data_IF_488933955098
#
_entry.id   IF_488933955098
#
_cell.length_a   1.000
_cell.length_b   1.000
_cell.length_c   1.000
_cell.angle_alpha   90.00
_cell.angle_beta   90.00
_cell.angle_gamma   90.00
#
_symmetry.space_group_name_H-M   'P 1'
#
loop_
_entity.id
_entity.type
_entity.pdbx_description
1 polymer ?
#
# COMPACT_ATOMS: atom_id res chain seq x y z
N UNK A 1 13.30 31.80 29.88
CA UNK A 1 13.42 31.11 28.99
C UNK A 1 14.57 31.86 27.73
N UNK A 2 15.89 31.16 27.71
CA UNK A 2 16.49 31.31 26.83
C UNK A 2 16.62 31.63 25.43
N UNK A 3 16.01 32.60 24.68
CA UNK A 3 15.91 32.66 23.31
C UNK A 3 16.61 31.77 22.27
N UNK A 4 16.13 31.02 21.88
CA UNK A 4 16.51 30.66 20.61
C UNK A 4 16.70 31.90 19.61
N UNK A 5 18.00 31.69 19.16
CA UNK A 5 17.93 33.09 18.15
C UNK A 5 17.47 32.19 16.63
N UNK A 6 16.38 33.45 16.01
CA UNK A 6 16.26 32.69 14.51
C UNK A 6 16.87 31.81 13.70
N UNK A 7 18.25 32.20 13.93
CA UNK A 7 19.45 31.24 12.99
C UNK A 7 19.29 29.64 13.86
N UNK A 8 19.29 29.58 15.09
CA UNK A 8 19.67 28.50 15.13
C UNK A 8 18.31 27.48 15.11
N UNK A 9 17.13 28.30 14.87
CA UNK A 9 16.06 27.63 14.57
C UNK A 9 15.94 27.21 13.35
N UNK A 10 16.33 27.50 12.39
CA UNK A 10 16.54 28.16 11.04
C UNK A 10 17.58 26.84 10.67
N UNK A 11 18.87 26.89 11.43
CA UNK A 11 19.99 25.29 11.10
C UNK A 11 19.59 24.53 12.06
N UNK A 12 18.42 23.98 13.04
CA UNK A 12 17.70 23.18 13.16
C UNK A 12 16.70 22.14 12.12
N UNK A 13 16.49 23.08 11.57
CA UNK A 13 15.29 22.41 10.48
C UNK A 13 15.78 22.39 9.26
N UNK A 14 17.16 23.23 8.53
CA UNK A 14 17.08 22.60 7.45
C UNK A 14 18.61 21.28 7.42
N UNK A 15 19.08 21.62 8.59
CA UNK A 15 19.63 20.12 8.63
C UNK A 15 21.29 20.12 8.09
N UNK A 16 21.87 21.27 7.19
CA UNK A 16 22.54 21.72 5.94
C UNK A 16 23.42 22.96 6.50
N UNK A 17 24.78 23.24 5.93
CA UNK A 17 25.53 24.55 5.92
C UNK A 17 24.86 25.62 5.91
N UNK A 18 24.04 26.13 7.08
CA UNK A 18 23.02 27.93 6.92
C UNK A 18 24.90 28.62 6.98
N UNK A 19 25.33 29.58 5.22
CA UNK A 19 26.05 30.14 5.49
C UNK A 19 25.53 31.17 6.32
N UNK A 20 25.42 31.96 7.35
CA UNK A 20 24.74 32.81 8.04
C UNK A 20 24.37 34.19 6.60
N UNK A 21 23.32 34.76 7.10
CA UNK A 21 22.69 35.84 5.93
C UNK A 21 24.40 36.48 5.87
N UNK A 22 24.19 37.13 5.27
CA UNK A 22 25.51 38.39 4.70
C UNK A 22 25.04 39.74 5.80
N UNK A 23 26.17 40.48 6.28
CA UNK A 23 25.68 40.90 7.27
C UNK A 23 24.73 42.31 7.16
N UNK A 24 24.54 42.54 5.48
CA UNK A 24 23.73 43.23 5.20
C UNK A 24 22.06 43.06 4.81
N UNK A 25 21.51 41.78 4.92
CA UNK A 25 20.55 41.35 4.68
C UNK A 25 19.63 42.34 5.00
N UNK A 26 18.23 42.68 4.29
CA UNK A 26 17.42 43.41 4.65
C UNK A 26 16.26 42.44 5.40
N UNK A 27 15.41 43.15 6.45
CA UNK A 27 14.91 42.48 6.87
C UNK A 27 13.48 42.30 6.99
N UNK A 28 12.34 42.17 6.73
CA UNK A 28 10.75 42.32 5.97
C UNK A 28 9.85 43.10 7.26
N UNK A 29 9.17 43.13 7.36
CA UNK A 29 8.07 44.12 8.14
C UNK A 29 8.15 43.07 9.44
N UNK A 30 8.04 41.87 8.85
CA UNK A 30 8.15 40.89 10.30
C UNK A 30 9.37 40.25 11.17
N UNK A 31 10.70 40.87 10.53
CA UNK A 31 11.58 40.47 11.03
C UNK A 31 12.29 39.73 10.46
N UNK A 32 11.97 39.04 9.01
CA UNK A 32 12.89 37.27 8.72
C UNK A 32 14.07 38.58 7.76
N UNK A 33 15.06 37.62 7.68
CA UNK A 33 16.05 38.20 6.42
C UNK A 33 15.34 37.80 5.10
N UNK A 34 15.45 38.71 4.25
CA UNK A 34 15.17 38.66 2.55
C UNK A 34 16.20 38.29 1.86
N UNK A 35 16.32 36.89 1.47
CA UNK A 35 17.15 36.64 0.68
C UNK A 35 17.25 37.21 -0.43
N UNK A 36 18.02 37.49 -1.38
CA UNK A 36 17.84 37.80 -3.03
C UNK A 36 18.90 36.89 -3.34
N UNK A 37 18.48 36.49 -4.97
CA UNK A 37 19.28 35.60 -5.83
C UNK A 37 20.26 36.97 -6.10
N UNK A 38 21.42 36.36 -7.15
CA UNK A 38 22.47 37.15 -8.16
C UNK A 38 21.68 38.31 -8.87
N UNK A 39 20.64 38.48 -8.85
CA UNK A 39 19.50 39.75 -9.67
C UNK A 39 18.66 39.89 -9.23
N UNK A 40 18.89 40.19 -7.74
CA UNK A 40 18.11 40.94 -6.49
C UNK A 40 16.65 40.45 -6.61
N UNK A 41 16.25 39.25 -7.30
CA UNK A 41 15.04 38.68 -6.96
C UNK A 41 14.97 38.53 -5.73
N UNK A 42 13.88 38.38 -4.92
CA UNK A 42 13.98 37.78 -3.51
C UNK A 42 13.35 36.24 -3.85
N UNK A 43 14.31 35.38 -2.89
CA UNK A 43 14.33 34.05 -2.82
C UNK A 43 13.36 34.04 -1.62
N UNK A 44 11.86 33.08 -2.14
CA UNK A 44 11.23 32.82 -0.83
C UNK A 44 11.75 32.20 0.07
N UNK A 45 11.55 32.92 1.25
CA UNK A 45 12.28 32.55 2.32
C UNK A 45 11.89 30.96 2.60
N UNK A 46 13.05 30.29 3.19
CA UNK A 46 12.48 29.39 3.96
C UNK A 46 11.87 27.80 3.01
N UNK A 47 12.02 27.40 2.74
CA UNK A 47 11.27 25.91 2.12
C UNK A 47 11.35 25.37 3.39
N UNK A 48 9.96 25.27 4.33
CA UNK A 48 9.37 24.25 5.38
C UNK A 48 9.56 23.18 4.51
N UNK A 49 10.14 21.81 4.87
CA UNK A 49 9.65 20.88 4.69
C UNK A 49 8.62 19.99 4.87
N UNK A 50 7.70 19.46 4.14
CA UNK A 50 6.67 18.37 4.40
C UNK A 50 6.90 18.10 5.69
N UNK A 51 6.14 17.61 6.45
CA UNK A 51 5.87 16.65 7.69
C UNK A 51 5.25 15.49 7.15
N UNK A 52 5.85 13.77 7.21
CA UNK A 52 5.07 13.12 7.06
C UNK A 52 4.78 12.60 8.55
N UNK A 53 3.60 11.60 8.64
CA UNK A 53 3.57 10.95 9.87
C UNK A 53 2.77 9.98 8.82
N UNK A 54 3.01 8.48 9.01
CA UNK A 54 2.17 7.32 8.90
C UNK A 54 2.21 6.09 9.49
N UNK A 55 1.43 5.50 9.78
CA UNK A 55 0.51 4.34 10.25
C UNK A 55 0.40 3.61 9.98
N UNK A 56 1.10 2.64 9.84
CA UNK A 56 0.73 0.89 9.19
C UNK A 56 -0.14 -0.10 10.30
N UNK A 57 -1.06 -0.66 10.27
CA UNK A 57 -1.38 -1.62 11.13
C UNK A 57 -1.88 -2.66 9.62
N UNK A 58 -0.87 -4.11 9.85
CA UNK A 58 -1.25 -4.89 8.95
C UNK A 58 -0.20 -6.13 9.36
N UNK A 59 -1.49 -6.72 9.58
CA UNK A 59 -3.05 -6.49 10.15
C UNK A 59 -2.85 -5.78 11.56
N UNK A 60 -4.40 -5.13 11.44
CA UNK A 60 -4.55 -4.85 12.92
C UNK A 60 -5.18 -6.07 13.40
N UNK A 61 -6.02 -6.81 12.81
CA UNK A 61 -6.58 -7.67 13.52
C UNK A 61 -6.49 -8.86 12.32
N UNK A 62 -6.03 -10.10 12.71
CA UNK A 62 -5.92 -11.39 12.14
C UNK A 62 -6.01 -12.54 12.70
N UNK A 63 -6.96 -13.56 11.70
CA UNK A 63 -7.06 -14.61 12.71
C UNK A 63 -7.02 -15.88 11.49
N UNK A 64 -6.27 -17.08 11.79
CA UNK A 64 -5.74 -17.86 10.99
C UNK A 64 -6.46 -19.45 11.77
N UNK A 65 -6.79 -20.07 11.37
CA UNK A 65 -7.69 -21.40 11.95
C UNK A 65 -7.19 -22.94 10.72
N UNK A 66 -6.90 -23.70 11.75
CA UNK A 66 -6.89 -24.86 10.73
C UNK A 66 -8.10 -26.06 11.13
N UNK A 67 -8.88 -25.94 10.25
CA UNK A 67 -9.96 -27.07 11.06
C UNK A 67 -9.45 -28.66 10.17
N UNK A 68 -9.46 -29.74 11.00
CA UNK A 68 -9.34 -30.96 10.52
C UNK A 68 -10.71 -31.40 9.99
N UNK A 69 -11.13 -31.78 8.85
CA UNK A 69 -12.19 -32.29 8.40
C UNK A 69 -11.49 -33.43 7.61
N UNK A 70 -12.17 -34.68 8.23
CA UNK A 70 -11.91 -36.13 7.60
C UNK A 70 -10.28 -36.68 7.30
N UNK A 71 -9.36 -36.11 8.20
CA UNK A 71 -8.31 -36.28 8.39
C UNK A 71 -7.20 -34.84 7.35
N UNK A 72 -8.24 -34.37 7.20
CA UNK A 72 -7.62 -33.13 5.88
C UNK A 72 -8.13 -31.57 6.70
N UNK A 73 -7.04 -30.74 5.86
CA UNK A 73 -6.86 -29.00 7.20
C UNK A 73 -7.56 -28.83 6.14
N UNK A 74 -8.57 -27.76 6.31
CA UNK A 74 -8.91 -26.82 5.71
C UNK A 74 -8.16 -25.48 6.51
N UNK A 75 -8.05 -24.61 6.10
CA UNK A 75 -6.90 -23.70 6.37
C UNK A 75 -8.32 -22.68 5.87
N UNK A 76 -8.84 -21.32 7.21
CA UNK A 76 -9.09 -20.34 6.98
C UNK A 76 -8.35 -19.25 7.60
N UNK A 77 -8.64 -18.23 6.60
CA UNK A 77 -7.95 -16.40 7.11
C UNK A 77 -8.85 -15.74 6.84
N UNK A 78 -8.24 -14.69 8.21
CA UNK A 78 -9.12 -13.06 8.36
C UNK A 78 -8.18 -12.26 8.60
N UNK A 79 -7.61 -11.72 7.60
CA UNK A 79 -7.44 -10.14 7.99
C UNK A 79 -7.71 -8.75 7.86
N UNK A 80 -7.96 -7.72 9.09
CA UNK A 80 -8.22 -6.32 8.79
C UNK A 80 -6.83 -5.81 8.58
N UNK A 81 -6.69 -4.73 7.43
CA UNK A 81 -5.34 -4.23 7.73
C UNK A 81 -6.19 -2.76 7.69
N UNK A 82 -5.22 -1.76 7.71
CA UNK A 82 -5.61 -0.45 8.08
C UNK A 82 -4.31 0.29 8.38
N UNK A 83 -4.24 1.64 7.06
CA UNK A 83 -3.03 2.53 6.64
C UNK A 83 -3.56 3.56 6.88
N UNK A 84 -2.74 4.41 7.42
CA UNK A 84 -3.05 6.03 6.88
C UNK A 84 -1.61 6.86 6.92
N UNK A 85 -1.49 7.83 5.88
CA UNK A 85 -0.75 8.28 5.26
C UNK A 85 -1.11 10.13 5.67
N UNK A 86 -0.38 10.76 6.72
CA UNK A 86 -0.93 12.20 6.58
C UNK A 86 0.39 12.98 6.13
N UNK A 87 0.47 14.12 5.07
CA UNK A 87 1.59 14.76 5.06
C UNK A 87 1.16 16.27 5.43
N UNK A 88 1.86 16.88 5.92
CA UNK A 88 1.52 18.51 6.29
C UNK A 88 2.38 19.01 5.50
N UNK A 89 1.77 20.21 4.72
CA UNK A 89 2.54 20.85 3.92
C UNK A 89 2.05 22.49 3.80
N UNK A 90 3.40 23.17 4.86
CA UNK A 90 3.24 24.50 5.72
C UNK A 90 3.29 25.18 4.54
N UNK A 91 3.91 25.40 3.16
CA UNK A 91 3.88 26.46 2.42
C UNK A 91 2.39 26.12 1.79
N UNK A 92 1.48 25.52 1.71
CA UNK A 92 0.15 25.46 1.07
C UNK A 92 -0.58 25.79 2.22
N UNK A 93 -0.94 25.31 3.43
CA UNK A 93 -1.64 25.44 4.56
C UNK A 93 -1.97 23.97 4.20
N UNK A 94 -1.87 23.31 3.95
CA UNK A 94 -2.48 21.65 3.85
C UNK A 94 -2.12 20.39 4.24
N UNK A 95 -3.48 19.50 4.44
CA UNK A 95 -2.67 18.43 5.06
C UNK A 95 -3.58 17.45 4.27
N UNK A 96 -2.77 16.81 3.32
CA UNK A 96 -2.95 15.61 2.36
C UNK A 96 -3.07 14.20 3.27
N UNK A 97 -4.00 13.28 3.65
CA UNK A 97 -4.37 12.46 3.97
C UNK A 97 -4.71 11.21 3.05
N UNK A 98 -3.98 10.26 3.20
CA UNK A 98 -4.35 9.05 2.92
C UNK A 98 -4.48 7.86 3.45
N UNK A 99 -5.67 7.48 3.69
CA UNK A 99 -6.74 6.41 4.36
C UNK A 99 -7.01 5.00 3.06
N UNK A 100 -6.34 4.16 3.94
CA UNK A 100 -6.60 2.81 3.23
C UNK A 100 -7.00 1.34 4.40
N UNK A 101 -7.69 0.95 3.84
CA UNK A 101 -8.15 -0.25 4.70
C UNK A 101 -8.93 -1.52 3.88
N UNK A 102 -8.10 -2.58 4.11
CA UNK A 102 -8.13 -4.31 3.79
C UNK A 102 -8.68 -4.89 4.75
N UNK A 103 -9.31 -5.64 3.61
CA UNK A 103 -9.94 -6.88 4.36
C UNK A 103 -9.95 -8.11 3.52
N UNK A 104 -9.43 -9.44 3.78
CA UNK A 104 -9.06 -10.17 3.25
C UNK A 104 -9.56 -11.80 3.90
N UNK A 105 -9.80 -12.07 3.14
CA UNK A 105 -10.65 -13.52 3.27
C UNK A 105 -9.80 -14.84 2.71
N UNK A 106 -9.30 -15.69 3.35
CA UNK A 106 -8.78 -16.68 2.39
C UNK A 106 -9.17 -18.19 2.76
N UNK A 107 -9.05 -18.92 1.94
CA UNK A 107 -9.80 -20.59 2.33
C UNK A 107 -8.43 -20.96 1.59
N UNK A 108 -7.72 -22.25 2.29
CA UNK A 108 -7.66 -23.30 1.64
C UNK A 108 -8.11 -25.27 1.98
N UNK A 109 -7.97 -25.63 0.98
CA UNK A 109 -8.45 -27.20 1.08
C UNK A 109 -7.40 -28.09 0.67
N UNK A 110 -6.93 -28.87 1.17
CA UNK A 110 -6.31 -30.73 0.74
C UNK A 110 -7.04 -31.44 0.82
N UNK A 111 -7.70 -31.68 -0.50
CA UNK A 111 -8.36 -33.02 -1.08
C UNK A 111 -6.97 -33.89 -1.36
N UNK A 112 -7.01 -35.55 -0.42
CA UNK A 112 -5.73 -36.01 -0.09
C UNK A 112 -5.87 -37.10 -1.59
N UNK A 113 -7.03 -37.74 -1.94
CA UNK A 113 -7.06 -38.58 -3.31
C UNK A 113 -8.07 -38.33 -4.19
N UNK A 114 -8.05 -37.48 -5.12
CA UNK A 114 -8.82 -37.44 -6.56
C UNK A 114 -8.21 -37.86 -7.62
N UNK A 115 -9.48 -38.13 -8.59
CA UNK A 115 -9.30 -39.15 -9.55
C UNK A 115 -9.60 -38.38 -10.88
N UNK A 116 -9.26 -37.89 -11.88
CA UNK A 116 -9.53 -37.26 -12.47
C UNK A 116 -10.13 -38.09 -13.86
N UNK A 117 -11.28 -37.94 -14.68
CA UNK A 117 -12.38 -38.44 -15.45
C UNK A 117 -11.09 -39.26 -16.36
N UNK A 118 -9.84 -39.32 -16.25
CA UNK A 118 -8.91 -39.73 -17.44
C UNK A 118 -8.37 -40.77 -16.78
N UNK A 119 -8.19 -41.90 -17.39
CA UNK A 119 -7.72 -43.81 -16.99
C UNK A 119 -6.22 -43.74 -16.83
N UNK A 120 -5.52 -42.66 -17.21
CA UNK A 120 -4.18 -42.80 -17.21
C UNK A 120 -3.34 -41.93 -16.02
N UNK A 121 -4.16 -41.23 -15.14
CA UNK A 121 -3.95 -40.37 -14.60
C UNK A 121 -3.93 -41.05 -13.05
N UNK A 122 -2.94 -40.98 -12.52
CA UNK A 122 -3.05 -41.67 -11.12
C UNK A 122 -3.63 -40.52 -10.02
N UNK A 123 -4.87 -41.53 -9.06
CA UNK A 123 -5.15 -40.76 -7.78
C UNK A 123 -4.53 -39.59 -7.04
N UNK A 124 -4.17 -38.57 -6.95
CA UNK A 124 -3.55 -37.26 -6.31
C UNK A 124 -3.71 -36.54 -5.46
N UNK A 125 -3.68 -35.81 -4.93
CA UNK A 125 -3.48 -34.67 -3.80
C UNK A 125 -3.85 -33.15 -4.66
N UNK A 126 -4.66 -32.57 -4.33
CA UNK A 126 -5.83 -31.15 -4.90
C UNK A 126 -5.26 -30.89 -3.69
N UNK A 127 -4.68 -29.13 -4.02
CA UNK A 127 -4.62 -28.06 -2.89
C UNK A 127 -5.60 -27.27 -3.51
N UNK A 128 -6.65 -26.63 -2.98
CA UNK A 128 -7.28 -25.83 -3.66
C UNK A 128 -7.10 -24.27 -2.67
N UNK A 129 -6.82 -23.44 -3.43
CA UNK A 129 -6.96 -22.09 -2.33
C UNK A 129 -7.68 -21.06 -3.18
N UNK A 130 -8.88 -20.22 -2.27
CA UNK A 130 -9.31 -19.32 -2.28
C UNK A 130 -8.92 -17.94 -1.43
N UNK A 131 -8.72 -17.14 -2.69
CA UNK A 131 -8.40 -15.58 -1.62
C UNK A 131 -9.20 -14.80 -2.34
N UNK A 132 -10.19 -13.62 -1.13
CA UNK A 132 -10.63 -12.41 -1.50
C UNK A 132 -10.28 -11.25 -0.66
N UNK A 133 -9.97 -10.58 -1.47
CA UNK A 133 -9.98 -8.81 -1.18
C UNK A 133 -10.57 -7.60 -1.31
N UNK A 134 -10.88 -6.99 -0.07
CA UNK A 134 -11.78 -5.47 -0.36
C UNK A 134 -10.61 -4.78 0.24
N UNK A 135 -10.25 -3.82 -0.90
CA UNK A 135 -9.79 -2.24 -0.49
C UNK A 135 -10.46 -1.13 -0.51
N UNK A 136 -10.18 -0.48 0.82
CA UNK A 136 -10.87 0.78 0.21
C UNK A 136 -9.57 1.77 0.53
N UNK A 137 -9.52 2.75 -0.32
CA UNK A 137 -8.55 3.55 -0.51
C UNK A 137 -9.02 5.31 -0.66
N UNK A 138 -8.81 6.36 0.09
CA UNK A 138 -9.60 7.63 -0.02
C UNK A 138 -8.14 8.35 -0.03
N UNK A 139 -8.01 9.38 -0.45
CA UNK A 139 -7.17 10.65 0.16
C UNK A 139 -8.06 12.01 -0.13
N UNK A 140 -7.81 12.91 0.64
CA UNK A 140 -8.47 14.14 1.24
C UNK A 140 -7.20 15.00 1.23
N UNK A 141 -7.60 16.25 0.49
CA UNK A 141 -6.83 17.17 1.16
C UNK A 141 -7.30 18.30 1.64
N UNK A 142 -6.97 18.55 3.15
CA UNK A 142 -7.51 19.60 4.32
C UNK A 142 -6.53 20.45 4.04
N UNK A 143 -7.61 21.90 3.93
CA UNK A 143 -7.50 22.93 3.72
C UNK A 143 -7.18 23.60 5.07
N UNK A 144 -6.23 23.98 5.74
CA UNK A 144 -6.55 24.49 7.34
C UNK A 144 -6.78 25.78 7.26
N UNK A 145 -6.54 26.99 6.45
CA UNK A 145 -7.05 28.28 6.51
C UNK A 145 -8.68 28.50 6.31
N UNK A 146 -8.71 27.56 5.15
CA UNK A 146 -10.03 27.40 4.93
C UNK A 146 -11.07 26.43 5.23
N UNK A 147 -10.69 26.04 6.06
CA UNK A 147 -11.38 24.81 6.55
C UNK A 147 -12.17 23.65 5.42
N UNK A 148 -12.14 23.43 4.51
CA UNK A 148 -12.17 23.23 3.61
C UNK A 148 -11.98 21.69 3.57
N UNK A 149 -12.27 20.63 3.16
CA UNK A 149 -11.97 18.84 3.07
C UNK A 149 -12.24 18.46 1.75
N UNK A 150 -11.71 18.44 0.96
CA UNK A 150 -11.75 17.66 -0.35
C UNK A 150 -11.50 16.46 -0.92
N UNK A 151 -12.12 15.07 -0.88
CA UNK A 151 -11.33 13.76 -1.39
C UNK A 151 -10.90 14.17 -3.18
N UNK A 152 -9.83 14.20 -3.47
CA UNK A 152 -9.30 14.48 -4.37
C UNK A 152 -8.85 13.11 -5.58
N UNK A 153 -8.54 12.11 -4.57
CA UNK A 153 -8.24 10.67 -4.77
C UNK A 153 -9.09 9.50 -3.97
N UNK A 154 -9.62 8.49 -5.00
CA UNK A 154 -9.84 7.15 -3.89
C UNK A 154 -10.27 6.52 -5.11
N UNK A 155 -10.88 4.91 -4.31
CA UNK A 155 -10.38 3.43 -5.21
C UNK A 155 -11.03 2.71 -3.95
N UNK A 156 -11.91 1.73 -4.61
CA UNK A 156 -12.52 0.78 -4.01
C UNK A 156 -11.59 -0.75 -5.44
N UNK A 157 -11.20 -1.62 -4.64
CA UNK A 157 -10.49 -2.69 -5.18
C UNK A 157 -10.91 -4.06 -4.32
N UNK A 158 -11.42 -5.09 -5.47
CA UNK A 158 -12.06 -6.09 -5.15
C UNK A 158 -11.31 -7.04 -5.72
N UNK A 159 -10.05 -8.28 -5.35
CA UNK A 159 -9.56 -9.07 -5.94
C UNK A 159 -9.90 -10.33 -5.63
N UNK A 160 -10.40 -11.18 -6.57
CA UNK A 160 -10.13 -12.59 -6.33
C UNK A 160 -9.23 -13.57 -6.80
N UNK A 161 -8.91 -14.43 -6.53
CA UNK A 161 -7.74 -15.01 -6.63
C UNK A 161 -8.09 -16.83 -5.96
N UNK A 162 -8.14 -17.70 -6.86
CA UNK A 162 -7.97 -19.12 -7.00
C UNK A 162 -6.98 -19.37 -7.48
N UNK A 163 -6.66 -20.99 -7.01
CA UNK A 163 -5.65 -21.61 -7.85
C UNK A 163 -5.90 -22.95 -7.32
N UNK A 164 -5.60 -23.87 -7.75
CA UNK A 164 -5.86 -25.33 -7.50
C UNK A 164 -4.62 -26.27 -8.30
N UNK A 165 -3.90 -26.98 -7.19
CA UNK A 165 -2.92 -27.46 -7.76
C UNK A 165 -2.82 -29.21 -7.77
N UNK A 166 -2.70 -29.75 -8.56
CA UNK A 166 -2.53 -31.13 -8.88
C UNK A 166 -1.50 -31.76 -9.16
N UNK A 167 -0.90 -32.90 -8.44
CA UNK A 167 0.33 -33.55 -8.58
C UNK A 167 -0.10 -34.50 -9.69
N UNK A 168 0.41 -34.36 -10.67
CA UNK A 168 0.44 -35.51 -11.78
C UNK A 168 1.42 -36.38 -11.28
N UNK A 169 2.78 -36.28 -10.89
CA UNK A 169 3.88 -37.04 -10.91
C UNK A 169 4.56 -36.57 -9.50
N UNK A 170 5.44 -36.73 -9.10
CA UNK A 170 6.42 -36.74 -8.15
C UNK A 170 7.04 -35.26 -8.18
N UNK A 171 7.36 -35.18 -9.83
CA UNK A 171 7.81 -34.45 -10.23
C UNK A 171 7.43 -33.27 -11.02
N UNK A 172 5.95 -33.40 -11.58
CA UNK A 172 5.39 -32.76 -11.99
C UNK A 172 3.79 -32.23 -11.68
N UNK A 173 3.70 -31.30 -11.44
CA UNK A 173 2.42 -30.26 -10.88
C UNK A 173 1.68 -29.15 -12.01
N UNK A 174 0.56 -29.54 -11.87
CA UNK A 174 -0.25 -29.01 -12.52
C UNK A 174 -0.77 -27.55 -11.56
N UNK A 175 -1.02 -26.26 -12.05
CA UNK A 175 -1.86 -25.18 -11.59
C UNK A 175 -2.59 -25.25 -12.37
N UNK A 176 -3.74 -24.78 -11.93
CA UNK A 176 -4.89 -23.93 -11.89
C UNK A 176 -4.77 -22.60 -11.69
N UNK A 177 -5.17 -21.42 -12.59
CA UNK A 177 -5.06 -20.00 -11.31
C UNK A 177 -5.94 -19.22 -11.84
N UNK A 178 -7.01 -18.98 -11.03
CA UNK A 178 -8.01 -17.27 -11.91
C UNK A 178 -7.36 -16.27 -10.87
N UNK A 179 -7.19 -15.37 -11.28
CA UNK A 179 -7.07 -13.73 -10.51
C UNK A 179 -8.19 -12.84 -11.21
N UNK A 180 -8.89 -12.35 -10.93
CA UNK A 180 -9.49 -11.23 -11.21
C UNK A 180 -9.57 -10.34 -10.22
N UNK A 181 -9.76 -8.75 -10.73
CA UNK A 181 -9.15 -7.46 -10.08
C UNK A 181 -10.27 -6.44 -10.30
N UNK A 182 -11.06 -6.12 -9.83
CA UNK A 182 -11.92 -4.97 -10.06
C UNK A 182 -11.52 -3.78 -8.99
N UNK A 183 -11.38 -2.40 -10.19
CA UNK A 183 -11.40 -0.72 -9.30
C UNK A 183 -12.55 -0.45 -9.98
N UNK A 184 -12.82 0.10 -8.62
CA UNK A 184 -14.04 1.20 -9.25
C UNK A 184 -13.42 2.60 -8.22
N UNK A 185 -13.25 3.40 -9.16
CA UNK A 185 -12.78 5.11 -8.40
C UNK A 185 -14.15 5.51 -7.68
N UNK A 186 -13.47 6.38 -7.13
CA UNK A 186 -14.61 7.12 -5.70
C UNK A 186 -14.83 8.48 -6.63
N UNK A 187 -13.95 8.80 -7.68
CA UNK A 187 -14.43 10.28 -8.17
C UNK A 187 -14.34 9.69 -9.57
N UNK A 188 -15.57 11.29 -9.90
CA UNK A 188 -16.14 10.78 -11.56
C UNK A 188 -15.07 11.11 -12.45
N UNK A 189 -14.14 11.29 -12.35
CA UNK A 189 -13.18 11.55 -13.41
C UNK A 189 -12.79 10.40 -14.21
N UNK A 190 -12.64 9.29 -13.63
CA UNK A 190 -11.99 7.81 -13.95
C UNK A 190 -13.25 7.20 -14.04
N UNK A 191 -12.83 5.87 -14.68
CA UNK A 191 -13.89 5.16 -14.99
C UNK A 191 -13.68 3.61 -14.13
N UNK A 192 -14.25 2.97 -13.60
CA UNK A 192 -14.15 1.42 -13.41
C UNK A 192 -12.90 0.62 -14.30
N UNK A 193 -12.44 -0.12 -14.03
CA UNK A 193 -11.21 -1.54 -14.44
C UNK A 193 -11.70 -2.55 -14.52
N UNK A 194 -11.22 -3.41 -14.78
CA UNK A 194 -11.34 -4.78 -14.55
C UNK A 194 -10.39 -5.52 -15.27
N UNK A 195 -9.82 -6.01 -14.19
CA UNK A 195 -8.37 -7.20 -15.04
C UNK A 195 -8.74 -8.62 -14.56
N UNK A 196 -8.84 -9.52 -15.71
CA UNK A 196 -8.70 -10.91 -15.46
C UNK A 196 -7.41 -11.43 -16.10
N UNK A 197 -7.23 -12.98 -14.95
CA UNK A 197 -6.09 -13.17 -15.87
C UNK A 197 -6.45 -14.84 -15.32
N UNK A 198 -6.45 -15.78 -16.35
CA UNK A 198 -6.76 -17.40 -15.84
C UNK A 198 -5.64 -18.26 -16.42
N UNK A 199 -5.08 -19.33 -16.52
CA UNK A 199 -4.43 -20.14 -17.30
C UNK A 199 -4.24 -21.59 -16.83
N UNK A 200 -3.01 -21.90 -17.23
CA UNK A 200 -2.53 -23.33 -16.33
C UNK A 200 -1.19 -23.31 -16.34
N UNK A 201 -0.47 -23.63 -15.27
CA UNK A 201 0.84 -23.23 -15.17
C UNK A 201 1.57 -25.16 -15.12
N UNK A 202 2.58 -25.18 -15.77
CA UNK A 202 3.14 -26.42 -15.67
C UNK A 202 4.42 -26.18 -14.60
N UNK A 203 4.64 -27.29 -13.81
CA UNK A 203 5.74 -27.26 -12.71
C UNK A 203 6.51 -28.16 -12.54
N UNK A 204 8.09 -28.33 -13.11
CA UNK A 204 9.22 -29.60 -13.35
C UNK A 204 9.67 -29.24 -12.38
N UNK A 205 9.76 -30.42 -10.74
CA UNK A 205 10.71 -30.30 -10.42
C UNK A 205 11.70 -31.23 -10.86
N UNK A 206 12.73 -30.44 -11.43
CA UNK A 206 14.13 -31.37 -11.82
C UNK A 206 15.19 -32.02 -10.47
N UNK A 207 14.67 -33.01 -9.33
CA UNK A 207 15.27 -33.69 -8.16
C UNK A 207 16.84 -34.26 -9.73
N UNK A 208 17.35 -33.48 -9.44
CA UNK A 208 19.14 -33.56 -9.29
C UNK A 208 19.10 -35.60 -9.27
N UNK A 209 19.45 -35.94 -10.36
CA UNK A 209 19.83 -37.69 -10.33
C UNK A 209 21.20 -37.50 -9.40
N UNK A 210 20.90 -37.73 -8.23
CA UNK A 210 22.22 -38.78 -7.41
C UNK A 210 22.41 -40.05 -7.47
#
# INVERSE_FOLDING_TARGET
MTGYTRQSIASIINGSNITAPPLNAEFDQNGYAVAQDINNNFISGMQIQNVVITERFSPLIGFDATWIINKQGLITKFEYKKDRSATLSLNNNQVTEILGSEIVVGSGYKFAKVKLPFDKIPASAVNIRLDFSFRDNVTVIRKIVESTNQATAGQKVVSVKASADYNLSKNLTIQFYYDQVINTPKIATAYPTGNLSTGLRLRFNLAGVQ
#
